data_IF_275457452469
#
_entry.id   IF_275457452469
#
_cell.length_a   1.000
_cell.length_b   1.000
_cell.length_c   1.000
_cell.angle_alpha   90.00
_cell.angle_beta   90.00
_cell.angle_gamma   90.00
#
_symmetry.space_group_name_H-M   'P 1'
#
loop_
_entity.id
_entity.type
_entity.pdbx_description
1 polymer ?
#
# COMPACT_ATOMS: atom_id res chain seq x y z
N UNK A 1 13.77 41.71 -31.03
CA UNK A 1 12.96 40.90 -31.21
C UNK A 1 12.81 39.80 -30.00
N UNK A 2 11.89 39.76 -29.00
CA UNK A 2 12.32 38.85 -27.74
C UNK A 2 11.23 38.04 -27.63
N UNK A 3 11.25 36.45 -27.24
CA UNK A 3 10.02 35.33 -27.02
C UNK A 3 9.78 34.75 -28.00
N UNK A 4 10.11 33.59 -27.92
CA UNK A 4 9.75 32.58 -26.87
C UNK A 4 11.05 31.93 -25.60
N UNK A 5 11.28 32.36 -24.76
CA UNK A 5 11.44 31.95 -23.66
C UNK A 5 10.30 30.99 -22.33
N UNK A 6 8.94 31.22 -22.88
CA UNK A 6 7.96 30.77 -22.08
C UNK A 6 7.44 30.02 -22.10
N UNK A 7 7.51 29.37 -23.57
CA UNK A 7 7.23 27.85 -23.61
C UNK A 7 8.09 26.61 -23.34
N UNK A 8 9.13 26.87 -22.76
CA UNK A 8 10.30 25.83 -22.54
C UNK A 8 9.81 26.12 -21.18
N UNK A 9 9.79 26.77 -20.30
CA UNK A 9 10.05 27.20 -18.90
C UNK A 9 8.14 26.82 -18.73
N UNK A 10 7.53 26.58 -19.11
CA UNK A 10 5.50 26.62 -19.32
C UNK A 10 6.04 24.59 -19.38
N UNK A 11 6.64 24.05 -20.70
CA UNK A 11 7.07 22.84 -20.63
C UNK A 11 7.54 22.06 -19.72
N UNK A 12 8.58 22.65 -18.70
CA UNK A 12 9.50 22.24 -17.49
C UNK A 12 8.13 22.01 -16.41
N UNK A 13 7.45 23.94 -15.85
CA UNK A 13 6.58 23.27 -14.72
C UNK A 13 5.74 22.68 -15.16
N UNK A 14 5.11 22.63 -16.57
CA UNK A 14 4.19 21.06 -16.37
C UNK A 14 4.38 19.72 -16.25
N UNK A 15 5.60 19.64 -16.71
CA UNK A 15 6.32 17.96 -16.47
C UNK A 15 6.61 18.17 -15.38
N UNK A 16 7.19 19.05 -14.23
CA UNK A 16 7.33 19.08 -12.59
C UNK A 16 5.73 19.19 -11.86
N UNK A 17 4.93 19.53 -12.48
CA UNK A 17 3.95 18.95 -11.71
C UNK A 17 3.13 17.61 -12.05
N UNK A 18 2.83 17.24 -13.58
CA UNK A 18 2.70 16.15 -13.73
C UNK A 18 3.24 15.20 -12.65
N UNK A 19 4.90 15.10 -13.12
CA UNK A 19 5.53 14.25 -11.83
C UNK A 19 5.01 14.14 -10.30
N UNK A 20 4.88 15.27 -9.69
CA UNK A 20 4.30 15.29 -8.71
C UNK A 20 3.20 14.81 -8.45
N UNK A 21 2.37 15.04 -9.06
CA UNK A 21 1.10 14.33 -9.02
C UNK A 21 0.96 12.60 -9.30
N UNK A 22 1.76 12.37 -10.28
CA UNK A 22 2.00 10.77 -10.21
C UNK A 22 2.49 10.44 -9.29
N UNK A 23 3.78 11.20 -9.01
CA UNK A 23 4.70 10.50 -7.01
C UNK A 23 3.44 10.22 -5.79
N UNK A 24 3.02 11.54 -5.76
CA UNK A 24 1.62 11.53 -5.30
C UNK A 24 0.65 10.14 -5.25
N UNK A 25 0.09 10.44 -6.42
CA UNK A 25 -0.94 8.70 -6.91
C UNK A 25 -0.37 7.38 -6.46
N UNK A 26 1.08 7.69 -7.01
CA UNK A 26 1.77 6.17 -6.80
C UNK A 26 2.24 5.86 -4.97
N UNK A 27 1.95 7.50 -4.65
CA UNK A 27 2.46 6.55 -3.00
C UNK A 27 0.95 6.35 -2.20
N UNK A 28 -0.34 6.91 -2.84
CA UNK A 28 -1.45 6.82 -2.14
C UNK A 28 -1.99 5.44 -2.47
N UNK A 29 -1.67 4.89 -4.06
CA UNK A 29 -1.71 3.55 -4.25
C UNK A 29 -0.97 2.76 -3.57
N UNK A 30 -0.30 2.63 -3.36
CA UNK A 30 0.88 1.48 -2.02
C UNK A 30 0.15 2.13 -0.69
N UNK A 31 0.14 2.62 -0.27
CA UNK A 31 -1.10 2.77 1.15
C UNK A 31 -1.97 2.35 1.26
N UNK A 32 -3.04 2.65 0.04
CA UNK A 32 -4.22 2.02 0.19
C UNK A 32 -4.19 0.68 -0.05
N UNK A 33 -3.65 -0.18 -0.67
CA UNK A 33 -3.29 -1.76 -1.29
C UNK A 33 -2.98 -2.28 -0.23
N UNK A 34 -2.01 -1.14 1.01
CA UNK A 34 -1.90 -1.89 2.14
C UNK A 34 -2.59 -1.74 3.43
N UNK A 35 -3.62 -1.06 3.59
CA UNK A 35 -4.77 -0.59 3.76
C UNK A 35 -5.58 -1.57 4.06
N UNK A 36 -6.07 -1.84 2.59
CA UNK A 36 -6.89 -2.94 2.08
C UNK A 36 -6.26 -4.82 2.56
N UNK A 37 -4.98 -5.01 2.45
CA UNK A 37 -4.37 -6.31 3.22
C UNK A 37 -5.03 -6.28 5.06
N UNK A 38 -4.48 -4.80 5.71
CA UNK A 38 -4.55 -5.12 6.59
C UNK A 38 -6.19 -5.22 7.28
N UNK A 39 -6.88 -4.72 6.87
CA UNK A 39 -8.72 -4.42 6.70
C UNK A 39 -8.51 -5.73 6.42
N UNK A 40 -8.54 -7.02 5.33
CA UNK A 40 -8.50 -8.14 4.91
C UNK A 40 -7.80 -9.17 6.41
N UNK A 41 -7.00 -8.93 6.77
CA UNK A 41 -6.21 -9.99 8.37
C UNK A 41 -7.24 -9.23 9.56
N UNK A 42 -7.95 -8.65 9.22
CA UNK A 42 -8.82 -8.19 10.47
C UNK A 42 -10.05 -9.02 10.41
N UNK A 43 -10.58 -9.15 9.67
CA UNK A 43 -11.16 -10.19 8.97
C UNK A 43 -11.18 -11.46 9.34
N UNK A 44 -9.85 -11.39 8.74
CA UNK A 44 -9.47 -13.00 9.50
C UNK A 44 -9.03 -13.57 10.73
N UNK A 45 -8.82 -12.50 11.53
CA UNK A 45 -8.60 -12.56 13.03
C UNK A 45 -10.42 -13.02 13.72
N UNK A 46 -11.10 -12.26 13.05
CA UNK A 46 -12.80 -12.42 13.93
C UNK A 46 -13.20 -13.49 13.17
N UNK A 47 -12.79 -14.50 12.31
CA UNK A 47 -12.95 -15.38 11.60
C UNK A 47 -12.03 -16.83 12.49
N UNK A 48 -11.29 -16.74 13.18
CA UNK A 48 -9.96 -17.72 14.02
C UNK A 48 -9.37 -16.57 15.55
N UNK A 49 -10.77 -16.89 16.37
CA UNK A 49 -10.10 -16.03 17.69
C UNK A 49 -8.80 -16.85 18.40
N UNK A 50 -8.62 -18.24 18.18
CA UNK A 50 -7.71 -19.12 18.55
C UNK A 50 -6.37 -19.14 18.44
N UNK A 51 -6.28 -18.74 17.04
CA UNK A 51 -4.84 -18.13 16.37
C UNK A 51 -4.20 -16.55 16.90
N UNK A 52 -3.24 -16.41 17.17
CA UNK A 52 -3.21 -14.96 17.16
C UNK A 52 -2.39 -14.57 15.73
N UNK A 53 -3.24 -14.17 15.21
CA UNK A 53 -2.65 -13.54 13.72
C UNK A 53 -1.78 -12.12 13.53
N UNK A 54 -2.33 -11.34 14.55
CA UNK A 54 -1.91 -10.08 14.28
C UNK A 54 -0.67 -10.10 14.72
N UNK A 55 0.03 -10.85 16.30
CA UNK A 55 1.16 -10.72 16.39
C UNK A 55 1.81 -11.73 15.64
N UNK A 56 1.98 -12.75 14.95
CA UNK A 56 2.60 -13.43 13.86
C UNK A 56 2.74 -12.80 12.92
N UNK A 57 2.17 -11.90 12.03
CA UNK A 57 1.95 -11.09 11.09
C UNK A 57 2.87 -9.79 11.41
N UNK A 58 2.42 -9.31 12.49
CA UNK A 58 3.45 -8.09 12.48
C UNK A 58 5.32 -8.85 12.81
N UNK A 59 5.76 -9.69 13.46
CA UNK A 59 6.42 -10.91 13.69
C UNK A 59 7.22 -11.04 12.32
N UNK A 60 6.30 -10.98 11.15
CA UNK A 60 7.18 -11.80 9.72
C UNK A 60 7.13 -10.33 8.90
N UNK A 61 6.05 -9.36 8.98
CA UNK A 61 6.12 -8.09 7.79
C UNK A 61 7.56 -7.04 8.60
N UNK A 62 7.50 -7.33 9.86
CA UNK A 62 8.67 -6.22 10.38
C UNK A 62 10.21 -6.46 9.77
N UNK A 63 10.59 -8.55 10.28
CA UNK A 63 12.04 -8.08 10.16
C UNK A 63 11.93 -8.15 8.27
N UNK A 64 11.08 -8.81 7.69
CA UNK A 64 11.55 -9.14 6.55
C UNK A 64 10.97 -7.74 5.25
N UNK A 65 10.37 -6.32 5.97
CA UNK A 65 10.38 -5.58 5.47
C UNK A 65 11.82 -4.36 6.11
N UNK A 66 12.15 -4.72 7.02
CA UNK A 66 13.57 -3.65 7.91
C UNK A 66 14.96 -4.88 7.36
N UNK A 67 14.72 -6.49 6.81
CA UNK A 67 15.65 -7.12 5.97
C UNK A 67 15.85 -6.88 4.75
N UNK A 68 14.92 -6.65 3.96
CA UNK A 68 14.64 -5.95 2.79
C UNK A 68 15.22 -5.04 2.58
N UNK A 69 14.84 -3.89 3.22
CA UNK A 69 15.46 -2.66 3.76
C UNK A 69 16.78 -2.67 3.91
N UNK A 70 17.44 -3.43 4.67
CA UNK A 70 18.83 -3.41 4.89
C UNK A 70 19.92 -3.87 4.22
N UNK A 71 19.42 -5.09 2.91
CA UNK A 71 19.90 -5.59 2.28
C UNK A 71 20.09 -4.84 1.19
N UNK A 72 19.01 -4.10 0.41
CA UNK A 72 19.31 -2.99 -0.40
C UNK A 72 20.06 -2.17 -0.14
N UNK A 73 20.17 -1.43 1.00
CA UNK A 73 20.83 -0.39 1.46
C UNK A 73 22.32 -0.84 1.21
N UNK A 74 22.79 -1.84 1.70
CA UNK A 74 24.02 -2.56 1.74
C UNK A 74 24.31 -2.63 0.28
N UNK A 75 23.52 -3.01 -0.67
CA UNK A 75 23.97 -3.22 -2.10
C UNK A 75 23.33 -2.70 -3.15
N UNK A 76 23.42 -0.66 -2.34
CA UNK A 76 22.84 0.27 -2.97
C UNK A 76 23.64 0.59 -4.74
N UNK A 77 25.07 0.23 -4.37
CA UNK A 77 26.34 0.52 -5.40
C UNK A 77 26.12 -0.10 -6.45
N UNK A 78 24.89 -1.28 -6.56
CA UNK A 78 25.18 -2.22 -7.62
C UNK A 78 23.63 -2.64 -8.60
N UNK A 79 23.06 -2.00 -7.84
CA UNK A 79 21.28 -2.08 -8.47
C UNK A 79 21.07 -1.11 -8.82
N UNK A 80 20.28 -1.47 -10.63
CA UNK A 80 19.88 -0.33 -11.08
C UNK A 80 18.38 0.56 -9.93
N UNK A 81 18.27 1.55 -9.62
CA UNK A 81 16.60 1.92 -8.55
C UNK A 81 15.54 2.12 -9.32
N UNK A 82 15.73 2.13 -10.57
CA UNK A 82 14.64 2.35 -11.54
C UNK A 82 13.91 1.11 -11.71
N UNK A 83 14.68 -0.41 -11.66
CA UNK A 83 14.16 -1.68 -11.90
C UNK A 83 13.84 -2.18 -10.35
N UNK A 84 14.27 -2.02 -9.62
CA UNK A 84 14.19 -1.50 -7.90
C UNK A 84 12.41 -1.55 -7.85
N UNK A 85 12.69 -0.16 -8.02
CA UNK A 85 11.21 0.20 -7.99
C UNK A 85 10.30 0.11 -8.72
N UNK A 86 10.20 -0.68 -9.78
CA UNK A 86 9.34 -1.33 -10.66
C UNK A 86 9.20 -3.01 -10.57
N UNK A 87 9.89 -3.55 -9.77
CA UNK A 87 9.76 -4.75 -8.58
C UNK A 87 9.19 -4.48 -8.24
N UNK A 88 9.30 -3.77 -6.89
CA UNK A 88 8.43 -3.26 -6.30
C UNK A 88 6.70 -3.39 -6.24
N UNK A 89 6.51 -2.48 -7.06
CA UNK A 89 5.11 -2.15 -7.50
C UNK A 89 4.61 -3.17 -8.66
N UNK A 90 5.29 -4.07 -9.29
CA UNK A 90 4.73 -5.34 -9.78
C UNK A 90 4.49 -6.28 -8.53
N UNK A 91 5.68 -6.57 -7.65
CA UNK A 91 5.29 -7.08 -6.32
C UNK A 91 3.40 -7.03 -5.67
N UNK A 92 3.87 -5.82 -5.49
CA UNK A 92 2.67 -4.80 -4.91
C UNK A 92 0.93 -5.76 -5.76
N UNK A 93 0.97 -5.30 -7.13
CA UNK A 93 0.44 -5.76 -7.74
C UNK A 93 -0.10 -7.36 -7.42
N UNK A 94 1.06 -8.00 -7.80
CA UNK A 94 1.04 -9.92 -7.62
C UNK A 94 0.24 -10.29 -6.35
N UNK A 95 0.86 -9.16 -5.60
CA UNK A 95 0.39 -9.77 -4.04
C UNK A 95 -0.93 -9.71 -3.08
N UNK A 96 -1.53 -7.90 -4.07
CA UNK A 96 -3.09 -7.90 -3.80
C UNK A 96 -4.00 -9.04 -4.59
N UNK A 97 -2.98 -9.55 -6.07
CA UNK A 97 -4.04 -10.37 -6.65
C UNK A 97 -4.28 -11.47 -5.62
N UNK A 98 -3.12 -12.02 -5.17
CA UNK A 98 -3.18 -12.82 -4.47
C UNK A 98 -3.97 -12.98 -3.44
N UNK A 99 -4.14 -12.05 -2.75
CA UNK A 99 -5.35 -12.06 -1.58
C UNK A 99 -6.72 -11.98 -1.88
N UNK A 100 -6.95 -11.37 -3.35
CA UNK A 100 -8.51 -11.58 -3.54
C UNK A 100 -8.07 -13.16 -4.02
N UNK A 101 -7.73 -13.84 -4.61
CA UNK A 101 -7.90 -15.15 -5.21
C UNK A 101 -7.98 -15.90 -3.87
N UNK A 102 -7.07 -15.61 -3.03
CA UNK A 102 -7.14 -16.38 -1.42
C UNK A 102 -8.35 -16.31 -1.07
N UNK A 103 -9.11 -15.14 -1.21
CA UNK A 103 -10.73 -14.56 -0.33
C UNK A 103 -11.31 -15.36 -1.49
N UNK A 104 -11.64 -15.10 -2.57
CA UNK A 104 -12.51 -16.32 -3.40
C UNK A 104 -12.43 -17.59 -3.29
N UNK A 105 -11.23 -17.96 -3.50
CA UNK A 105 -11.19 -19.70 -3.19
C UNK A 105 -11.33 -20.46 -1.87
N UNK A 106 -11.42 -19.13 -0.62
CA UNK A 106 -11.81 -19.73 0.63
C UNK A 106 -13.69 -19.59 0.96
N UNK A 107 -13.78 -18.52 0.05
CA UNK A 107 -15.30 -18.89 -0.07
C UNK A 107 -15.98 -18.48 0.79
N UNK A 108 -15.47 -17.97 2.09
CA UNK A 108 -15.90 -17.89 3.73
C UNK A 108 -15.81 -18.52 4.86
N UNK A 109 -15.17 -20.25 3.84
CA UNK A 109 -14.96 -21.30 4.94
C UNK A 109 -13.34 -21.15 5.39
N UNK A 110 -13.06 -21.11 6.28
CA UNK A 110 -11.52 -20.87 6.87
C UNK A 110 -11.33 -22.07 7.08
N UNK A 111 -10.21 -22.41 6.77
CA UNK A 111 -9.08 -23.76 6.66
C UNK A 111 -7.25 -23.15 6.72
N UNK A 112 -6.40 -23.90 7.72
CA UNK A 112 -5.03 -23.23 8.01
C UNK A 112 -4.49 -23.17 7.15
N UNK A 113 -4.77 -23.34 5.63
CA UNK A 113 -3.94 -23.37 4.78
C UNK A 113 -4.46 -21.95 4.28
N UNK A 114 -5.79 -21.41 4.33
CA UNK A 114 -5.87 -19.61 4.38
C UNK A 114 -4.81 -18.92 5.00
N UNK A 115 -4.80 -19.30 6.65
CA UNK A 115 -3.66 -18.73 7.33
C UNK A 115 -2.12 -18.50 6.78
N UNK A 116 -1.56 -19.62 6.42
CA UNK A 116 -0.58 -19.70 5.58
C UNK A 116 -0.58 -18.86 4.48
N UNK A 117 -1.33 -18.89 3.57
CA UNK A 117 -1.61 -18.53 2.42
C UNK A 117 -1.36 -16.64 2.89
N UNK A 118 -2.25 -16.20 4.38
CA UNK A 118 -2.43 -14.87 4.59
C UNK A 118 -0.54 -14.21 4.84
N UNK A 119 -0.12 -15.35 6.13
CA UNK A 119 1.02 -14.81 6.05
C UNK A 119 1.98 -14.87 4.87
N UNK A 120 2.25 -15.16 3.89
CA UNK A 120 2.70 -15.68 2.70
C UNK A 120 2.39 -14.59 1.94
N UNK A 121 1.36 -13.62 2.37
CA UNK A 121 0.97 -12.63 0.92
C UNK A 121 1.42 -11.55 1.75
N UNK A 122 1.62 -11.33 3.34
CA UNK A 122 2.11 -10.17 4.16
C UNK A 122 3.41 -10.35 4.14
N UNK A 123 4.06 -11.06 3.58
CA UNK A 123 5.83 -11.51 3.72
C UNK A 123 6.04 -10.54 2.39
N UNK A 124 5.44 -11.10 1.41
CA UNK A 124 5.22 -10.11 0.28
C UNK A 124 5.15 -9.04 0.01
N UNK A 125 4.04 -8.57 0.63
CA UNK A 125 3.81 -7.31 0.73
C UNK A 125 4.86 -5.83 1.82
N UNK A 126 5.68 -6.70 3.05
CA UNK A 126 6.52 -5.86 3.70
C UNK A 126 7.75 -6.26 2.59
N UNK A 127 8.25 -6.78 1.49
CA UNK A 127 9.27 -6.81 1.02
C UNK A 127 9.02 -5.68 -0.21
N UNK A 128 7.77 -6.19 -0.87
CA UNK A 128 7.21 -5.04 -1.79
C UNK A 128 7.19 -3.82 -1.22
N UNK A 129 6.77 -3.33 -0.18
CA UNK A 129 6.54 -1.83 0.37
C UNK A 129 8.35 -1.50 0.66
N UNK A 130 8.87 -2.63 1.23
CA UNK A 130 10.44 -2.10 1.52
C UNK A 130 10.88 -1.10 0.16
N UNK A 131 10.96 -2.39 -1.27
CA UNK A 131 11.17 -1.54 -1.92
C UNK A 131 11.11 -0.25 -2.71
N UNK A 132 9.16 -0.34 -2.28
CA UNK A 132 8.79 0.65 -3.29
C UNK A 132 8.86 2.08 -2.10
N UNK A 133 9.13 2.14 -0.91
CA UNK A 133 9.36 3.03 0.42
C UNK A 133 10.78 3.60 0.43
N UNK A 134 11.83 2.38 0.06
CA UNK A 134 13.38 2.61 -0.12
C UNK A 134 13.85 3.31 -1.17
N UNK A 135 13.46 2.65 -2.22
CA UNK A 135 13.42 2.78 -3.90
C UNK A 135 12.60 4.24 -4.07
N UNK A 136 11.84 4.76 -3.85
CA UNK A 136 11.05 5.72 -3.86
C UNK A 136 11.71 7.27 -3.34
N UNK A 137 11.49 6.89 -2.29
CA UNK A 137 12.56 8.15 -1.44
C UNK A 137 14.11 8.03 -2.06
N UNK A 138 14.95 7.31 -2.10
CA UNK A 138 15.86 6.96 -2.53
C UNK A 138 16.07 8.08 -4.17
N UNK A 139 15.15 7.87 -5.14
CA UNK A 139 15.67 8.11 -6.32
C UNK A 139 15.29 9.89 -6.03
N UNK A 140 14.07 9.93 -5.07
CA UNK A 140 13.05 11.29 -4.82
C UNK A 140 14.49 12.29 -4.21
N UNK A 141 15.01 11.43 -3.68
CA UNK A 141 16.03 12.54 -2.82
C UNK A 141 17.16 13.48 -3.53
N UNK A 142 17.69 12.25 -4.88
CA UNK A 142 18.26 13.33 -6.06
C UNK A 142 17.92 14.27 -6.62
N UNK A 143 16.35 14.73 -6.24
CA UNK A 143 15.43 15.27 -7.10
C UNK A 143 15.55 16.77 -6.70
N UNK A 144 14.79 17.08 -6.57
CA UNK A 144 14.29 18.57 -5.79
C UNK A 144 13.51 18.06 -4.51
N UNK A 145 13.05 19.13 -3.53
CA UNK A 145 12.57 18.79 -1.90
C UNK A 145 11.46 18.92 -2.00
N UNK A 146 10.89 19.14 -2.96
CA UNK A 146 9.72 19.31 -3.49
C UNK A 146 8.63 17.83 -3.31
N UNK A 147 9.34 17.10 -4.15
CA UNK A 147 9.00 15.66 -4.61
C UNK A 147 9.29 14.72 -3.20
N UNK A 148 10.02 14.60 -2.35
CA UNK A 148 9.93 13.91 -1.40
C UNK A 148 9.08 14.47 -0.14
N UNK A 149 8.71 15.99 -0.17
CA UNK A 149 7.51 16.47 0.65
C UNK A 149 6.42 15.92 -0.25
N UNK A 150 6.04 16.20 -1.66
CA UNK A 150 4.94 15.37 -1.87
C UNK A 150 4.34 13.66 -1.50
N UNK A 151 5.81 12.98 -1.71
CA UNK A 151 5.44 12.02 -1.48
C UNK A 151 5.15 11.94 0.31
N UNK A 152 5.59 12.20 1.02
CA UNK A 152 5.45 11.95 2.36
C UNK A 152 4.24 12.35 2.73
N UNK A 153 3.53 13.23 2.23
CA UNK A 153 2.16 14.21 2.18
C UNK A 153 1.02 12.93 1.24
N UNK A 154 1.51 11.69 1.01
CA UNK A 154 0.38 10.84 0.86
C UNK A 154 -0.02 10.08 2.06
N UNK A 155 0.57 10.10 2.65
CA UNK A 155 0.10 9.60 4.29
C UNK A 155 -1.27 10.12 4.79
N UNK A 156 -1.12 11.39 4.99
CA UNK A 156 -2.42 12.16 5.10
C UNK A 156 -3.42 11.78 4.03
N UNK A 157 -3.29 12.41 3.10
CA UNK A 157 -4.27 11.48 1.88
C UNK A 157 -4.85 10.53 1.93
N UNK A 158 -3.66 9.90 2.22
CA UNK A 158 -4.62 8.17 2.11
C UNK A 158 -5.31 8.07 3.65
N UNK A 159 -4.85 8.47 4.56
CA UNK A 159 -5.67 8.67 5.94
C UNK A 159 -7.05 8.75 5.82
N UNK A 160 -7.48 9.89 5.04
CA UNK A 160 -8.66 10.45 4.93
C UNK A 160 -9.15 9.80 4.07
N UNK A 161 -8.45 9.13 3.18
CA UNK A 161 -9.27 7.79 2.14
C UNK A 161 -10.09 6.83 3.19
N UNK A 162 -9.01 6.15 3.75
CA UNK A 162 -9.44 5.12 4.58
C UNK A 162 -10.52 5.35 5.68
N UNK A 163 -10.57 6.50 5.72
CA UNK A 163 -11.33 7.22 7.28
C UNK A 163 -12.79 7.00 6.75
N UNK A 164 -12.63 7.91 5.36
CA UNK A 164 -14.01 7.64 4.63
C UNK A 164 -14.69 6.23 4.41
N UNK A 165 -13.26 5.83 3.84
CA UNK A 165 -14.42 4.38 3.66
C UNK A 165 -14.66 3.53 4.96
N UNK A 166 -14.17 3.81 5.84
CA UNK A 166 -14.63 3.02 7.66
C UNK A 166 -15.54 3.92 7.83
N UNK A 167 -16.03 4.91 7.46
CA UNK A 167 -17.21 5.93 8.34
C UNK A 167 -18.35 4.98 6.92
N UNK A 168 -18.47 4.82 5.68
CA UNK A 168 -19.23 4.31 5.03
C UNK A 168 -19.68 2.69 5.20
N UNK A 169 -18.51 1.94 5.65
CA UNK A 169 -19.25 1.16 6.20
C UNK A 169 -19.39 0.60 7.92
N UNK A 170 -19.05 1.90 8.38
CA UNK A 170 -19.83 2.09 10.02
C UNK A 170 -21.39 2.47 9.58
N UNK A 171 -21.62 3.46 8.50
CA UNK A 171 -22.82 3.70 7.76
C UNK A 171 -23.87 2.47 7.87
N UNK A 172 -23.10 1.64 6.91
CA UNK A 172 -24.00 0.74 6.08
C UNK A 172 -24.33 -0.79 7.19
N UNK A 173 -22.97 -0.82 8.12
CA UNK A 173 -23.73 -1.59 9.24
C UNK A 173 -24.79 -1.09 10.02
N UNK A 174 -24.57 0.20 10.59
CA UNK A 174 -26.19 0.72 11.88
C UNK A 174 -26.71 0.89 10.67
N UNK A 175 -27.25 1.04 9.48
CA UNK A 175 -28.62 0.42 8.74
C UNK A 175 -28.73 -0.66 8.64
N UNK A 176 -27.65 -1.82 8.71
CA UNK A 176 -28.11 -3.10 8.51
C UNK A 176 -28.85 -3.60 9.50
N UNK A 177 -28.33 -3.43 10.96
CA UNK A 177 -28.73 -3.80 12.13
C UNK A 177 -29.91 -2.99 12.46
N UNK A 178 -30.35 -1.70 11.84
CA UNK A 178 -31.36 -0.67 11.89
C UNK A 178 -32.62 -1.05 11.02
N UNK A 179 -32.32 -2.13 9.87
CA UNK A 179 -33.13 -3.21 9.29
C UNK A 179 -33.60 -4.34 9.96
N UNK A 180 -32.22 -5.02 10.45
CA UNK A 180 -32.93 -6.16 11.09
C UNK A 180 -33.57 -5.87 12.62
N UNK A 181 -33.62 -4.82 13.21
CA UNK A 181 -34.04 -4.62 14.27
C UNK A 181 -35.97 -4.18 14.03
N UNK A 182 -35.93 -3.96 12.75
CA UNK A 182 -37.48 -3.19 12.08
C UNK A 182 -37.78 -4.45 11.49
N UNK A 183 -37.24 -5.92 11.29
CA UNK A 183 -38.24 -6.96 11.12
C UNK A 183 -38.37 -7.92 12.21
N UNK A 184 -37.99 -7.78 13.10
CA UNK A 184 -38.31 -8.56 14.44
C UNK A 184 -39.80 -8.10 15.53
N UNK A 185 -40.23 -6.70 14.58
CA UNK A 185 -41.05 -5.81 15.41
C UNK A 185 -42.72 -6.36 14.53
#
# INVERSE_FOLDING_TARGET
MLIPEENDTTVELKGKNAAMVVCWLLGVGCLLAWSSMLTAEDYFLTLYPTYHPTRVLTLVYQPFALGTLAILAYNEANINTRRRNLIGYIAFFISSLFVLVLDLATSGKGGIWTFIGVCFASAAFGVADAHVQGGMVGDLSFMRPEFVQVWILHIISTGDLVAADLESDYCTCKISVSLESRSLS
#
